data_IF_004009790675
#
_entry.id   IF_004009790675
#
_cell.length_a   1.000
_cell.length_b   1.000
_cell.length_c   1.000
_cell.angle_alpha   90.00
_cell.angle_beta   90.00
_cell.angle_gamma   90.00
#
_symmetry.space_group_name_H-M   'P 1'
#
loop_
_entity.id
_entity.type
_entity.pdbx_description
1 polymer ?
#
# COMPACT_ATOMS: atom_id res chain seq x y z
N UNK A 1 -4.31 19.32 5.99
CA UNK A 1 -5.08 18.46 5.70
C UNK A 1 -5.41 18.50 7.13
N UNK A 2 -6.84 18.45 7.14
CA UNK A 2 -7.61 17.88 8.65
C UNK A 2 -8.56 16.82 8.64
N UNK A 3 -8.83 16.35 10.05
CA UNK A 3 -9.91 14.76 10.30
C UNK A 3 -11.27 14.93 9.54
N UNK A 4 -11.47 16.64 9.86
CA UNK A 4 -12.82 17.52 9.48
C UNK A 4 -12.64 18.52 8.34
N UNK A 5 -14.07 18.89 7.71
CA UNK A 5 -13.66 20.23 6.70
C UNK A 5 -14.28 21.12 7.46
N UNK A 6 -13.62 22.59 6.97
CA UNK A 6 -14.08 23.72 7.87
C UNK A 6 -13.17 24.11 9.76
N UNK A 7 -11.90 23.53 9.53
CA UNK A 7 -11.25 23.64 10.47
C UNK A 7 -10.32 25.07 10.63
N UNK A 8 -10.24 25.83 9.15
CA UNK A 8 -9.50 26.74 8.73
C UNK A 8 -10.54 27.61 8.05
N UNK A 9 -10.36 28.94 8.11
CA UNK A 9 -11.17 29.87 7.15
C UNK A 9 -10.26 30.56 6.71
N UNK A 10 -10.78 30.03 5.21
CA UNK A 10 -10.03 30.41 3.78
C UNK A 10 -10.81 30.59 2.99
N UNK A 11 -10.87 31.89 2.15
CA UNK A 11 -11.50 32.88 1.36
C UNK A 11 -11.59 32.03 -0.11
N UNK A 12 -12.88 31.31 -0.48
CA UNK A 12 -12.94 30.16 -1.77
C UNK A 12 -12.30 30.79 -3.00
N UNK A 13 -12.13 31.88 -3.12
CA UNK A 13 -11.31 32.39 -4.37
C UNK A 13 -9.39 31.77 -3.97
N UNK A 14 -9.65 31.83 -3.13
CA UNK A 14 -7.95 31.10 -3.01
C UNK A 14 -7.63 29.57 -2.66
N UNK A 15 -8.81 28.34 -3.18
CA UNK A 15 -8.77 27.29 -2.80
C UNK A 15 -8.87 26.99 -4.46
N UNK A 16 -7.66 26.30 -4.69
CA UNK A 16 -7.41 25.73 -6.17
C UNK A 16 -8.16 24.38 -6.08
N UNK A 17 -7.77 23.18 -5.13
CA UNK A 17 -8.84 21.89 -5.11
C UNK A 17 -9.13 22.12 -3.98
N UNK A 18 -10.29 21.18 -3.49
CA UNK A 18 -10.59 20.31 -2.33
C UNK A 18 -11.45 19.49 -2.59
N UNK A 19 -11.17 18.43 -1.84
CA UNK A 19 -10.98 16.88 -1.81
C UNK A 19 -10.64 16.09 -0.01
N UNK A 20 -10.81 15.14 -0.23
CA UNK A 20 -10.62 14.03 0.71
C UNK A 20 -9.75 13.02 0.01
N UNK A 21 -8.61 12.33 0.99
CA UNK A 21 -8.39 10.76 0.65
C UNK A 21 -9.21 9.96 0.39
N UNK A 22 -8.74 9.45 -0.20
CA UNK A 22 -9.99 8.36 -0.54
C UNK A 22 -9.25 6.72 -0.30
N UNK A 23 -9.43 5.76 0.16
CA UNK A 23 -8.77 4.51 -0.26
C UNK A 23 -7.78 4.29 -0.99
N UNK A 24 -6.37 4.09 -0.47
CA UNK A 24 -5.74 3.45 -1.11
C UNK A 24 -4.94 4.28 -1.85
N UNK A 25 -4.79 5.97 -1.77
CA UNK A 25 -4.64 7.43 -2.42
C UNK A 25 -3.63 7.47 -1.54
N UNK A 26 -2.45 8.28 -2.14
CA UNK A 26 -1.95 9.19 -1.09
C UNK A 26 -1.02 10.56 -2.27
N UNK A 27 -0.53 11.28 -1.45
CA UNK A 27 0.12 12.16 -2.20
C UNK A 27 1.23 12.84 -0.74
N UNK A 28 2.51 13.33 -1.62
CA UNK A 28 3.65 13.67 -0.63
C UNK A 28 3.93 15.09 -0.95
N UNK A 29 3.99 15.94 0.28
CA UNK A 29 4.06 17.34 -0.01
C UNK A 29 5.84 17.51 0.47
N UNK A 30 6.53 17.83 -0.89
CA UNK A 30 7.80 17.61 -1.63
C UNK A 30 8.32 19.35 -1.14
N UNK A 31 8.99 19.71 -0.29
CA UNK A 31 9.68 20.80 0.26
C UNK A 31 10.63 20.89 -0.46
N UNK A 32 11.49 19.76 -1.05
CA UNK A 32 12.71 20.17 -2.15
C UNK A 32 12.18 20.71 -3.42
N UNK A 33 11.21 19.52 -3.93
CA UNK A 33 10.34 20.39 -4.92
C UNK A 33 9.51 21.36 -5.10
N UNK A 34 9.31 21.71 -4.24
CA UNK A 34 8.27 23.20 -3.90
C UNK A 34 7.10 22.58 -3.87
N UNK A 35 6.29 21.36 -4.16
CA UNK A 35 5.04 20.91 -4.66
C UNK A 35 4.60 19.74 -4.37
N UNK A 36 3.23 19.54 -4.73
CA UNK A 36 2.86 18.17 -4.01
C UNK A 36 2.73 17.23 -5.12
N UNK A 37 3.02 16.27 -4.97
CA UNK A 37 3.41 14.74 -5.90
C UNK A 37 2.27 13.72 -5.64
N UNK A 38 0.99 14.00 -6.45
CA UNK A 38 0.62 13.30 -6.34
C UNK A 38 0.22 11.35 -6.23
N UNK A 39 -0.52 10.96 -5.90
CA UNK A 39 -1.06 9.22 -6.10
C UNK A 39 -0.01 8.89 -7.18
N UNK A 40 -0.56 8.67 -7.91
CA UNK A 40 0.18 8.10 -9.41
C UNK A 40 1.73 8.11 -9.91
N UNK A 41 1.69 9.40 -9.60
CA UNK A 41 3.34 10.06 -9.75
C UNK A 41 3.87 9.42 -8.72
N UNK A 42 3.75 9.25 -7.38
CA UNK A 42 4.13 8.74 -6.13
C UNK A 42 4.72 7.40 -6.11
N UNK A 43 3.54 6.56 -6.46
CA UNK A 43 3.17 5.11 -6.25
C UNK A 43 4.56 4.71 -7.74
N UNK A 44 4.39 5.05 -8.85
CA UNK A 44 5.16 4.57 -9.89
C UNK A 44 6.91 5.17 -9.45
N UNK A 45 7.06 6.29 -8.91
CA UNK A 45 8.22 6.71 -8.58
C UNK A 45 8.75 5.73 -7.11
N UNK A 46 7.72 5.22 -6.59
CA UNK A 46 8.58 4.31 -5.45
C UNK A 46 8.35 3.05 -5.84
N UNK A 47 7.65 2.81 -6.63
CA UNK A 47 7.52 1.04 -7.19
C UNK A 47 8.65 0.59 -8.00
N UNK A 48 9.03 1.77 -8.93
CA UNK A 48 10.46 1.65 -9.34
C UNK A 48 12.20 1.49 -8.72
N UNK A 49 11.56 1.77 -7.60
CA UNK A 49 12.84 1.97 -6.86
C UNK A 49 13.59 1.03 -6.27
N UNK A 50 13.07 -0.38 -6.59
CA UNK A 50 14.14 -1.71 -6.22
C UNK A 50 13.10 -2.51 -7.36
N UNK A 51 13.82 -3.56 -8.01
CA UNK A 51 13.69 -5.08 -8.90
C UNK A 51 12.24 -5.39 -8.24
N UNK A 52 11.22 -5.08 -7.71
CA UNK A 52 10.48 -5.82 -6.74
C UNK A 52 9.34 -7.20 -6.77
N UNK A 53 9.56 -7.06 -8.28
CA UNK A 53 8.74 -7.92 -9.11
C UNK A 53 9.64 -9.31 -9.25
N UNK A 54 10.89 -8.91 -9.76
CA UNK A 54 11.93 -10.36 -9.24
C UNK A 54 12.01 -10.58 -8.34
N UNK A 55 12.35 -9.67 -7.22
CA UNK A 55 12.60 -10.64 -5.82
C UNK A 55 11.15 -11.69 -4.91
N UNK A 56 10.18 -11.23 -5.88
CA UNK A 56 8.79 -12.01 -5.26
C UNK A 56 8.97 -13.49 -6.25
N UNK A 57 9.42 -13.08 -7.48
CA UNK A 57 9.73 -14.12 -8.32
C UNK A 57 10.51 -15.28 -8.03
N UNK A 58 11.81 -14.54 -7.56
CA UNK A 58 12.66 -15.16 -6.72
C UNK A 58 12.67 -15.73 -5.54
N UNK A 59 12.13 -15.32 -4.84
CA UNK A 59 12.21 -15.69 -3.27
C UNK A 59 10.68 -15.92 -2.70
N UNK A 60 9.25 -15.99 -3.63
CA UNK A 60 8.11 -16.07 -3.32
C UNK A 60 8.18 -18.33 -3.54
N UNK A 61 7.70 -18.48 -2.20
CA UNK A 61 7.03 -20.27 -2.15
C UNK A 61 5.67 -20.13 -1.80
N UNK A 62 5.17 -20.56 -2.50
CA UNK A 62 3.73 -20.90 -2.43
C UNK A 62 3.20 -22.11 -1.53
N UNK A 63 2.12 -22.03 -0.57
CA UNK A 63 1.82 -23.89 -0.40
C UNK A 63 1.58 -25.21 -1.21
N UNK A 64 1.40 -24.44 -2.40
CA UNK A 64 1.14 -24.95 -3.98
C UNK A 64 2.43 -25.35 -4.45
N UNK A 65 3.73 -25.32 -3.74
CA UNK A 65 4.78 -25.32 -4.12
C UNK A 65 5.74 -26.50 -3.65
N UNK A 66 5.18 -27.03 -1.97
CA UNK A 66 5.59 -27.55 -1.12
C UNK A 66 5.23 -28.64 -1.73
N UNK A 67 6.05 -30.13 -0.87
CA UNK A 67 5.54 -31.19 -1.57
C UNK A 67 4.37 -31.59 -0.46
N UNK A 68 3.22 -32.43 -0.96
CA UNK A 68 2.53 -33.05 -0.57
C UNK A 68 2.64 -33.64 0.91
N UNK A 69 2.45 -33.19 1.73
CA UNK A 69 2.53 -33.79 3.46
C UNK A 69 2.15 -34.98 3.64
N UNK A 70 4.08 -35.33 3.18
CA UNK A 70 4.43 -36.98 3.65
C UNK A 70 4.26 -37.09 5.26
N UNK A 71 2.79 -36.91 5.84
CA UNK A 71 3.33 -37.05 7.36
C UNK A 71 2.29 -38.62 7.42
N UNK A 72 2.93 -39.67 8.60
CA UNK A 72 2.41 -40.49 8.07
C UNK A 72 0.68 -40.26 9.14
N UNK A 73 -0.61 -40.02 8.20
CA UNK A 73 -1.36 -40.33 9.15
C UNK A 73 -1.60 -41.35 10.65
N UNK A 74 -0.81 -40.87 11.46
CA UNK A 74 -0.92 -41.07 13.16
C UNK A 74 -2.04 -40.77 13.26
N UNK A 75 -3.44 -41.81 13.10
CA UNK A 75 -4.24 -41.99 13.66
C UNK A 75 -4.27 -42.09 14.50
N UNK A 76 -3.96 -40.93 15.60
CA UNK A 76 -4.41 -40.75 17.02
C UNK A 76 -6.13 -40.53 17.23
N UNK A 77 -6.54 -41.92 17.25
CA UNK A 77 -8.17 -42.11 17.92
C UNK A 77 -8.21 -41.17 19.39
N UNK A 78 -8.22 -39.79 19.10
CA UNK A 78 -8.68 -39.77 20.35
C UNK A 78 -9.84 -39.74 20.88
N UNK A 79 -10.33 -40.41 21.81
CA UNK A 79 -11.40 -40.74 22.11
C UNK A 79 -12.29 -39.77 23.34
N UNK A 80 -12.66 -39.07 22.28
CA UNK A 80 -13.61 -38.00 23.18
C UNK A 80 -14.84 -38.12 22.13
#
# INVERSE_FOLDING_TARGET
>A
MASETGVLNIAPHNIKERGRLQPGRMFLVSFDEGRIIGDEELKDKLSKKQPYSQWLNENRLTIKDLPAANAPLILIATPY
#
